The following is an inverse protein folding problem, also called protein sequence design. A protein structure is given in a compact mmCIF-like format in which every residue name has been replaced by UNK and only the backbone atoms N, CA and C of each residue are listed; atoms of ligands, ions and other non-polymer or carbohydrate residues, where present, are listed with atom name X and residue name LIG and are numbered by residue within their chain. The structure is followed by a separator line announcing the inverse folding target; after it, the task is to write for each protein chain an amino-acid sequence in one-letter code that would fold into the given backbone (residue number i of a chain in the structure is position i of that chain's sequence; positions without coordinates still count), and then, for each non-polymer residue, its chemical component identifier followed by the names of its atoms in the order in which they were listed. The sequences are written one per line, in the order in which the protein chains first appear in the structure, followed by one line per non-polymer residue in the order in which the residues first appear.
data_IF_309649694549
#
_entry.id   IF_309649694549
#
_cell.length_a   1.000
_cell.length_b   1.000
_cell.length_c   1.000
_cell.angle_alpha   90.00
_cell.angle_beta   90.00
_cell.angle_gamma   90.00
#
_symmetry.space_group_name_H-M   'P 1'
#
loop_
_entity.id
_entity.type
_entity.pdbx_description
1 polymer ?
#
# COMPACT_ATOMS: atom_id res chain seq x y z
N UNK A 1 11.74 37.43 34.96
CA UNK A 1 12.74 35.75 34.66
C UNK A 1 11.56 34.50 34.97
N UNK A 2 10.96 34.60 33.35
CA UNK A 2 10.07 32.81 33.31
C UNK A 2 11.14 31.84 32.68
N UNK A 3 11.24 31.42 34.00
CA UNK A 3 11.31 29.50 33.15
C UNK A 3 11.20 28.75 32.12
N UNK A 4 12.11 28.54 31.20
CA UNK A 4 11.72 27.83 30.59
C UNK A 4 11.87 26.67 30.64
N UNK A 5 10.30 25.80 30.53
CA UNK A 5 10.63 24.24 30.61
C UNK A 5 11.70 23.50 29.58
N UNK A 6 12.33 23.23 30.49
CA UNK A 6 13.12 21.72 29.95
C UNK A 6 12.04 20.60 29.74
N UNK A 7 11.70 20.65 28.10
CA UNK A 7 11.01 19.65 27.44
C UNK A 7 12.36 18.72 27.14
N UNK A 8 13.31 18.31 27.79
CA UNK A 8 14.08 17.15 27.51
C UNK A 8 13.11 15.73 27.41
N UNK A 9 12.37 15.56 26.54
CA UNK A 9 11.47 14.33 26.71
C UNK A 9 12.65 13.36 26.68
N UNK A 10 12.47 12.51 27.67
CA UNK A 10 13.29 11.02 27.96
C UNK A 10 12.02 10.01 27.16
N UNK A 11 12.64 9.76 25.94
CA UNK A 11 12.01 8.99 25.10
C UNK A 11 12.83 7.89 25.87
N UNK A 12 11.77 6.73 26.60
CA UNK A 12 11.81 5.59 27.30
C UNK A 12 12.19 4.52 25.82
N UNK A 13 13.12 3.62 26.25
CA UNK A 13 13.73 2.86 24.64
C UNK A 13 12.46 2.83 24.29
N UNK A 14 11.37 1.83 24.33
CA UNK A 14 10.19 1.87 23.40
C UNK A 14 9.67 2.45 22.66
N UNK A 15 9.65 3.76 23.71
CA UNK A 15 9.31 5.07 22.59
C UNK A 15 9.96 5.56 21.21
N UNK A 16 11.85 5.10 21.58
CA UNK A 16 12.51 5.33 20.54
C UNK A 16 12.43 4.10 19.29
N UNK A 17 12.19 2.48 20.08
CA UNK A 17 11.57 1.80 19.20
C UNK A 17 10.61 2.01 18.36
N UNK A 18 9.71 2.30 18.72
CA UNK A 18 8.38 3.23 18.04
C UNK A 18 8.93 3.94 17.06
N UNK A 19 9.54 5.11 17.46
CA UNK A 19 9.88 6.08 16.63
C UNK A 19 10.56 5.43 15.22
N UNK A 20 11.85 4.73 15.43
CA UNK A 20 12.51 3.93 14.43
C UNK A 20 11.51 3.40 14.02
N UNK A 21 11.02 2.45 13.82
CA UNK A 21 9.90 1.58 12.73
C UNK A 21 8.94 2.54 12.11
N UNK A 22 8.33 3.50 12.83
CA UNK A 22 7.37 4.61 11.96
C UNK A 22 8.65 5.03 11.03
N UNK A 23 9.44 5.98 10.95
CA UNK A 23 10.45 6.53 10.38
C UNK A 23 10.70 5.84 8.91
N UNK A 24 11.13 4.61 9.41
CA UNK A 24 11.65 3.22 8.67
C UNK A 24 10.33 3.30 7.67
N UNK A 25 9.15 2.91 8.16
CA UNK A 25 8.10 2.23 7.10
C UNK A 25 7.62 3.71 6.57
N UNK A 26 7.86 4.79 7.16
CA UNK A 26 7.55 6.03 6.43
C UNK A 26 8.64 6.53 4.91
N UNK A 27 9.88 5.88 5.37
CA UNK A 27 11.22 6.38 4.43
C UNK A 27 11.07 5.29 3.09
N UNK A 28 10.47 3.87 3.37
CA UNK A 28 10.59 3.11 2.90
C UNK A 28 9.58 2.96 1.90
N UNK A 29 7.70 3.60 2.33
CA UNK A 29 7.04 3.37 1.56
C UNK A 29 7.34 4.79 1.00
N UNK A 30 7.73 5.93 0.74
CA UNK A 30 8.00 7.07 0.06
C UNK A 30 9.02 6.74 -0.82
N UNK A 31 10.52 5.25 -0.87
CA UNK A 31 11.20 5.02 -2.14
C UNK A 31 10.20 3.97 -2.76
N UNK A 32 8.95 3.25 -2.53
CA UNK A 32 8.26 2.52 -2.88
C UNK A 32 7.38 3.47 -3.61
N UNK A 33 7.06 4.50 -3.28
CA UNK A 33 5.86 5.67 -3.87
C UNK A 33 6.37 6.14 -5.45
N UNK A 34 8.06 6.39 -5.21
CA UNK A 34 8.74 6.64 -6.17
C UNK A 34 9.23 6.01 -7.43
N UNK A 35 9.56 4.25 -6.86
CA UNK A 35 9.63 3.34 -7.59
C UNK A 35 8.69 2.02 -8.04
N UNK A 36 7.86 2.34 -7.05
CA UNK A 36 6.90 1.00 -7.44
C UNK A 36 6.97 -0.01 -6.98
N UNK A 37 6.46 -0.74 -6.14
CA UNK A 37 6.38 -1.95 -5.33
C UNK A 37 7.60 -3.82 -6.25
N UNK A 38 6.80 -3.37 -7.24
CA UNK A 38 7.33 -4.24 -8.51
C UNK A 38 8.68 -4.11 -8.52
N UNK A 39 9.14 -2.85 -8.65
CA UNK A 39 10.45 -2.58 -9.18
C UNK A 39 11.64 -2.34 -7.75
N UNK A 40 10.71 -2.03 -6.56
CA UNK A 40 11.32 -2.36 -5.24
C UNK A 40 11.60 -3.90 -4.61
N UNK A 41 10.96 -5.04 -5.20
CA UNK A 41 11.36 -6.57 -5.20
C UNK A 41 10.58 -6.75 -3.86
N UNK A 42 9.59 -7.26 -3.67
CA UNK A 42 9.42 -8.68 -3.08
C UNK A 42 10.06 -9.88 -3.66
N UNK A 43 11.87 -9.60 -3.37
CA UNK A 43 12.64 -10.83 -4.47
C UNK A 43 11.77 -12.31 -3.79
N UNK A 44 11.86 -12.76 -4.65
CA UNK A 44 11.75 -14.33 -4.70
C UNK A 44 12.63 -14.60 -3.66
N UNK A 45 13.82 -14.34 -4.06
CA UNK A 45 15.31 -14.76 -3.58
C UNK A 45 15.84 -14.01 -2.11
N UNK A 46 16.30 -13.97 -0.94
CA UNK A 46 16.67 -12.96 0.31
C UNK A 46 17.74 -12.23 -0.14
N UNK A 47 18.58 -13.06 -1.32
CA UNK A 47 20.17 -12.80 -1.60
C UNK A 47 19.92 -11.08 -2.60
N UNK A 48 18.65 -11.20 -2.99
CA UNK A 48 18.48 -9.81 -3.89
C UNK A 48 18.11 -8.57 -3.25
N UNK A 49 17.27 -8.67 -1.89
CA UNK A 49 17.17 -7.09 -1.48
C UNK A 49 18.36 -6.26 -1.54
N UNK A 50 18.30 -5.12 -2.26
CA UNK A 50 18.82 -4.39 -1.99
C UNK A 50 19.44 -3.88 -0.94
N UNK A 51 20.89 -3.38 -0.84
CA UNK A 51 21.65 -2.72 0.91
C UNK A 51 20.82 -1.66 0.97
N UNK A 52 20.35 -0.67 -0.05
CA UNK A 52 20.22 0.20 0.39
C UNK A 52 18.55 0.54 -0.52
N UNK A 53 17.28 0.36 0.65
CA UNK A 53 15.78 0.70 0.05
C UNK A 53 15.85 1.48 0.16
N UNK A 54 16.35 2.81 0.63
CA UNK A 54 16.07 4.34 1.20
C UNK A 54 17.46 5.16 1.36
N UNK A 55 16.81 6.39 1.41
CA UNK A 55 17.74 7.02 1.26
C UNK A 55 18.03 7.94 2.75
N UNK A 56 19.08 8.34 2.70
CA UNK A 56 19.90 9.05 3.93
C UNK A 56 19.10 10.28 4.50
N UNK A 57 19.00 11.29 3.70
CA UNK A 57 18.57 12.40 3.24
C UNK A 57 17.02 12.29 3.50
N UNK A 58 16.30 11.34 3.47
CA UNK A 58 14.99 10.77 3.71
C UNK A 58 14.18 10.81 4.90
N UNK A 59 15.48 10.20 5.63
CA UNK A 59 15.38 9.92 7.21
C UNK A 59 16.00 11.50 7.67
N UNK A 60 16.51 11.69 7.30
CA UNK A 60 16.72 13.67 8.21
C UNK A 60 15.80 14.36 7.48
N UNK A 61 15.17 14.00 6.50
CA UNK A 61 13.95 15.13 6.38
C UNK A 61 12.75 14.74 7.37
N UNK A 62 12.47 13.27 7.26
CA UNK A 62 11.76 13.22 8.57
C UNK A 62 11.96 13.35 9.94
N UNK A 63 13.38 13.19 10.05
CA UNK A 63 13.39 13.67 11.56
C UNK A 63 12.97 15.50 11.62
N UNK A 64 13.22 16.17 10.59
CA UNK A 64 12.68 17.16 10.94
C UNK A 64 11.73 17.41 10.73
N UNK A 65 10.46 17.28 9.83
CA UNK A 65 8.99 16.85 9.77
C UNK A 65 8.34 16.27 11.40
N UNK A 66 9.09 15.40 11.44
CA UNK A 66 8.79 15.39 12.89
C UNK A 66 9.17 16.08 14.36
N UNK A 67 10.02 17.18 13.66
CA UNK A 67 10.57 17.98 15.00
C UNK A 67 11.47 17.54 16.01
N UNK A 68 11.84 16.17 15.38
CA UNK A 68 13.19 15.79 16.60
C UNK A 68 14.37 16.24 16.27
N UNK A 69 14.76 17.13 17.29
CA UNK A 69 16.17 18.20 16.93
C UNK A 69 16.84 17.89 17.70
N UNK A 70 18.01 17.02 18.02
CA UNK A 70 19.39 16.25 18.85
C UNK A 70 20.40 17.30 18.80
N UNK A 71 20.65 17.74 20.22
CA UNK A 71 21.58 18.70 20.28
C UNK A 71 22.84 18.50 20.09
N UNK A 72 23.32 17.57 19.78
CA UNK A 72 24.77 17.20 19.17
C UNK A 72 24.67 16.65 17.66
N UNK A 73 25.63 16.44 16.75
CA UNK A 73 26.00 16.04 15.70
C UNK A 73 26.34 14.57 15.98
N UNK A 74 26.98 14.40 16.93
CA UNK A 74 27.27 12.92 17.13
C UNK A 74 25.98 12.24 17.56
N UNK A 75 24.94 12.82 18.28
CA UNK A 75 23.80 11.90 18.36
C UNK A 75 23.22 11.46 17.02
N UNK A 76 22.58 12.52 16.18
CA UNK A 76 22.09 12.83 15.08
C UNK A 76 22.57 11.51 14.11
N UNK A 77 23.89 11.44 14.33
CA UNK A 77 24.79 10.19 13.24
C UNK A 77 24.41 8.91 14.27
N UNK A 78 24.05 8.45 15.25
CA UNK A 78 24.19 7.63 16.30
C UNK A 78 22.36 7.40 16.00
N UNK A 79 21.70 7.86 16.24
CA UNK A 79 20.55 8.02 15.66
C UNK A 79 19.77 7.62 14.41
N UNK A 80 20.01 8.37 13.20
CA UNK A 80 20.48 7.83 12.15
C UNK A 80 20.80 6.27 11.88
N UNK A 81 21.80 5.82 12.25
CA UNK A 81 22.49 4.20 12.35
C UNK A 81 21.64 3.49 13.15
N UNK A 82 21.20 3.57 13.85
CA UNK A 82 20.00 3.04 14.89
C UNK A 82 19.00 2.66 14.05
N UNK A 83 18.31 3.96 13.26
CA UNK A 83 17.24 3.80 12.00
C UNK A 83 17.34 3.12 11.46
N UNK A 84 18.93 2.71 10.79
CA UNK A 84 18.68 2.00 9.37
C UNK A 84 19.14 0.64 9.81
N UNK A 85 19.70 0.25 10.88
CA UNK A 85 20.12 -1.16 11.51
C UNK A 85 18.54 -1.78 11.73
N UNK A 86 17.57 -0.80 12.86
CA UNK A 86 15.98 -1.27 12.89
C UNK A 86 15.44 -1.37 11.56
N UNK A 87 15.83 -0.26 10.36
CA UNK A 87 14.66 -0.42 9.69
C UNK A 87 14.80 -1.48 9.16
N UNK A 88 16.54 -1.72 7.97
CA UNK A 88 16.65 -2.92 7.20
C UNK A 88 16.12 -4.06 7.85
N UNK A 89 16.24 -4.62 8.68
CA UNK A 89 15.81 -5.62 9.65
C UNK A 89 14.10 -6.01 9.75
N UNK A 90 13.77 -4.73 9.99
CA UNK A 90 12.03 -5.23 10.04
C UNK A 90 12.05 -4.75 8.72
N UNK A 91 12.32 -4.60 7.71
CA UNK A 91 12.11 -4.68 6.25
C UNK A 91 12.18 -6.48 5.78
N UNK A 92 13.27 -6.45 6.09
CA UNK A 92 14.06 -7.69 5.55
C UNK A 92 13.07 -8.79 6.16
N UNK A 93 13.00 -8.49 7.14
CA UNK A 93 11.97 -9.57 8.05
C UNK A 93 10.35 -9.88 7.22
N UNK A 94 9.80 -8.78 7.08
CA UNK A 94 8.66 -8.47 6.58
C UNK A 94 8.79 -8.84 5.15
N UNK A 95 9.56 -8.69 3.99
CA UNK A 95 9.87 -9.09 3.04
C UNK A 95 9.87 -10.67 3.13
N UNK A 96 10.98 -11.51 4.30
CA UNK A 96 11.46 -13.00 3.96
C UNK A 96 10.07 -13.61 4.22
N UNK A 97 9.28 -12.71 5.24
CA UNK A 97 7.49 -13.46 5.68
C UNK A 97 6.51 -13.25 5.17
N UNK A 98 7.10 -12.19 3.97
CA UNK A 98 5.78 -11.92 2.53
C UNK A 98 4.76 -11.17 3.29
N UNK A 99 4.70 -10.51 4.40
CA UNK A 99 4.52 -9.97 5.23
C UNK A 99 4.20 -8.31 4.57
N UNK A 100 2.95 -7.34 4.42
CA UNK A 100 3.34 -6.05 4.06
C UNK A 100 4.31 -5.32 5.26
N UNK A 101 4.66 -4.20 5.06
CA UNK A 101 5.93 -3.78 5.80
C UNK A 101 4.71 -2.57 6.28
N UNK A 102 3.84 -3.17 7.49
CA UNK A 102 3.13 -2.25 7.81
C UNK A 102 3.54 -1.75 8.80
N UNK A 103 4.36 -0.36 8.96
CA UNK A 103 4.53 0.20 10.47
C UNK A 103 2.99 0.38 11.61
N UNK A 104 3.43 -0.30 12.63
CA UNK A 104 2.75 -0.99 13.72
C UNK A 104 2.11 0.25 14.21
N UNK A 105 2.46 2.18 13.67
CA UNK A 105 2.81 2.92 14.34
C UNK A 105 1.78 4.05 13.34
N UNK A 106 0.65 3.72 13.10
CA UNK A 106 -0.38 4.60 11.95
C UNK A 106 -1.76 4.41 12.39
N UNK A 107 -1.83 3.43 13.88
CA UNK A 107 -3.11 3.18 14.34
C UNK A 107 -4.03 4.85 14.73
N UNK A 108 -3.04 5.94 15.35
CA UNK A 108 -3.58 6.91 15.92
C UNK A 108 -3.91 7.42 14.58
N UNK A 109 -3.46 7.74 13.39
CA UNK A 109 -4.04 8.38 12.45
C UNK A 109 -4.89 8.30 11.58
N UNK A 110 -5.67 6.93 12.33
CA UNK A 110 -6.94 6.36 12.03
C UNK A 110 -8.32 7.07 13.22
N UNK A 111 -7.70 7.78 14.18
CA UNK A 111 -8.68 8.48 14.92
C UNK A 111 -9.65 9.68 14.27
N UNK A 112 -9.21 10.02 12.83
CA UNK A 112 -9.93 10.82 12.37
C UNK A 112 -10.62 9.97 11.23
N UNK A 113 -10.02 8.84 10.12
CA UNK A 113 -10.39 7.80 9.43
C UNK A 113 -10.69 8.59 8.28
N UNK A 114 -10.03 9.93 7.47
CA UNK A 114 -10.14 11.03 6.98
C UNK A 114 -8.99 10.63 6.44
N UNK A 115 -9.11 10.30 4.56
CA UNK A 115 -7.90 10.39 3.49
C UNK A 115 -7.76 11.57 3.82
N UNK A 116 -6.18 11.59 4.02
CA UNK A 116 -5.05 12.87 3.69
C UNK A 116 -5.69 13.70 2.71
N UNK A 117 -5.98 15.01 3.20
CA UNK A 117 -6.04 16.11 1.73
C UNK A 117 -4.80 15.70 0.82
N UNK A 118 -5.05 15.12 -0.25
CA UNK A 118 -4.20 15.03 -1.55
C UNK A 118 -5.03 15.14 -2.89
N UNK A 119 -4.33 16.25 -3.46
CA UNK A 119 -5.36 16.54 -4.93
C UNK A 119 -4.11 14.94 -5.90
N UNK A 120 -5.07 13.94 -5.97
CA UNK A 120 -4.72 13.25 -6.85
C UNK A 120 -5.43 13.71 -8.28
N UNK A 121 -5.91 14.44 -8.03
CA UNK A 121 -7.21 14.50 -9.71
C UNK A 121 -6.52 14.33 -11.08
N UNK A 122 -5.06 14.44 -11.37
CA UNK A 122 -4.79 14.21 -12.65
C UNK A 122 -4.30 12.58 -12.66
N UNK A 123 -3.82 11.85 -11.60
CA UNK A 123 -3.69 10.54 -10.91
C UNK A 123 -5.07 9.49 -12.01
N UNK A 124 -5.93 10.21 -10.77
CA UNK A 124 -7.54 9.53 -11.02
C UNK A 124 -8.03 10.32 -12.53
N UNK A 125 -7.61 10.68 -12.84
CA UNK A 125 -8.35 11.10 -14.32
C UNK A 125 -7.57 9.75 -15.44
N UNK A 126 -5.85 10.49 -15.17
CA UNK A 126 -5.56 8.46 -16.07
C UNK A 126 -6.29 7.56 -15.72
N UNK A 127 -6.36 6.56 -14.64
CA UNK A 127 -7.05 5.70 -14.00
C UNK A 127 -8.66 5.58 -14.46
N UNK A 128 -9.11 6.52 -14.34
CA UNK A 128 -10.96 6.51 -14.97
C UNK A 128 -11.13 5.75 -16.27
N UNK A 129 -9.96 5.54 -16.95
CA UNK A 129 -10.00 4.74 -18.25
C UNK A 129 -9.88 2.92 -17.82
N UNK A 130 -9.37 2.65 -16.37
CA UNK A 130 -9.31 1.35 -15.82
C UNK A 130 -10.57 1.19 -14.49
N UNK A 131 -11.62 2.21 -14.59
CA UNK A 131 -12.56 1.97 -13.92
C UNK A 131 -13.81 0.42 -14.51
N UNK A 132 -13.68 0.02 -13.33
CA UNK A 132 -15.30 -1.46 -13.59
C UNK A 132 -16.13 -1.12 -14.86
N UNK A 133 -16.51 0.29 -15.51
CA UNK A 133 -17.36 0.10 -16.26
C UNK A 133 -16.52 -0.25 -17.98
N UNK A 134 -15.10 0.29 -17.32
CA UNK A 134 -14.56 0.80 -18.79
C UNK A 134 -13.92 -0.31 -19.17
N UNK A 135 -13.95 -1.65 -18.19
CA UNK A 135 -12.76 -2.60 -18.55
C UNK A 135 -14.01 -4.09 -18.48
N UNK A 136 -13.22 -4.68 -19.85
CA UNK A 136 -13.61 -5.91 -20.01
C UNK A 136 -13.14 -7.05 -19.65
N UNK A 137 -13.23 -7.21 -18.34
CA UNK A 137 -12.69 -7.99 -17.39
C UNK A 137 -13.58 -9.46 -16.87
N UNK A 138 -13.66 -10.81 -15.79
CA UNK A 138 -14.53 -11.40 -15.31
C UNK A 138 -13.80 -11.66 -14.43
N UNK A 139 -13.85 -11.34 -13.20
CA UNK A 139 -13.50 -11.86 -11.82
C UNK A 139 -14.16 -13.13 -11.46
N UNK A 140 -13.33 -13.77 -11.55
CA UNK A 140 -13.94 -15.72 -10.68
C UNK A 140 -12.67 -15.92 -9.91
N UNK A 141 -12.82 -15.49 -8.37
CA UNK A 141 -12.19 -15.91 -7.38
C UNK A 141 -11.99 -16.95 -6.96
N UNK A 142 -11.07 -17.99 -6.96
CA UNK A 142 -10.92 -19.28 -6.38
C UNK A 142 -11.05 -19.32 -4.92
N UNK A 143 -11.86 -20.13 -4.00
CA UNK A 143 -11.86 -20.30 -2.31
C UNK A 143 -12.00 -19.23 -1.90
N UNK A 144 -12.25 -19.02 -0.99
CA UNK A 144 -13.15 -18.05 0.34
C UNK A 144 -12.63 -16.19 -0.02
N UNK A 145 -13.65 -15.76 0.03
CA UNK A 145 -13.80 -14.13 -0.16
C UNK A 145 -14.89 -13.67 0.35
N UNK A 146 -14.71 -12.60 1.28
CA UNK A 146 -15.53 -11.36 1.56
C UNK A 146 -15.92 -10.32 0.89
N UNK A 147 -17.11 -9.82 0.77
CA UNK A 147 -17.33 -8.47 0.33
C UNK A 147 -17.43 -7.57 1.30
N UNK A 148 -16.38 -6.67 1.78
CA UNK A 148 -16.64 -6.09 3.25
C UNK A 148 -14.92 -5.01 3.58
N UNK A 149 -15.79 -3.82 3.76
CA UNK A 149 -14.67 -2.96 4.21
C UNK A 149 -14.69 -1.72 3.10
N UNK A 150 -14.74 -0.70 3.79
CA UNK A 150 -14.30 0.74 2.87
C UNK A 150 -12.89 0.86 2.76
N UNK A 151 -12.11 1.41 1.64
CA UNK A 151 -11.13 1.40 1.53
C UNK A 151 -10.84 2.43 1.53
N UNK A 152 -9.47 2.50 2.30
CA UNK A 152 -8.55 4.30 2.90
C UNK A 152 -7.41 4.55 2.17
N UNK A 153 -7.29 5.48 1.35
CA UNK A 153 -6.24 5.90 0.36
C UNK A 153 -4.97 6.56 1.93
N UNK A 154 -3.62 5.76 1.77
CA UNK A 154 -3.00 6.86 3.02
C UNK A 154 -1.50 7.00 1.92
N UNK A 155 -1.09 7.07 0.97
CA UNK A 155 -0.21 7.90 -0.07
C UNK A 155 0.55 8.81 0.69
N UNK A 156 2.00 8.77 0.79
CA UNK A 156 2.78 7.84 -0.01
C UNK A 156 2.48 6.54 0.98
N UNK A 157 1.94 6.42 2.31
CA UNK A 157 1.85 5.65 2.97
C UNK A 157 1.07 4.16 2.43
N UNK A 158 0.70 2.76 2.87
CA UNK A 158 0.24 2.06 1.95
C UNK A 158 -1.30 2.03 2.62
N UNK A 159 -1.97 2.01 1.93
CA UNK A 159 -3.62 1.98 1.89
C UNK A 159 -3.86 0.74 2.90
N UNK A 160 -5.10 0.91 3.08
CA UNK A 160 -6.15 -0.18 3.68
C UNK A 160 -7.18 -0.32 3.93
N UNK A 161 -7.91 -1.08 4.17
CA UNK A 161 -9.11 -1.39 4.75
C UNK A 161 -10.01 -1.46 5.69
N UNK A 162 -10.98 -0.17 5.81
CA UNK A 162 -11.63 -0.23 7.50
C UNK A 162 -13.20 -1.35 7.16
N UNK A 163 -13.04 -1.64 8.78
CA UNK A 163 -13.62 -2.55 8.70
C UNK A 163 -14.79 -2.50 10.19
N UNK A 164 -16.18 -2.79 10.06
CA UNK A 164 -16.70 -2.58 11.12
C UNK A 164 -16.96 -3.48 12.29
N UNK A 165 -16.22 -4.48 11.78
CA UNK A 165 -16.93 -5.93 12.28
C UNK A 165 -15.77 -6.99 11.74
N UNK A 166 -14.99 -7.50 12.38
CA UNK A 166 -13.94 -8.68 12.44
C UNK A 166 -14.75 -9.85 11.06
N UNK A 167 -13.55 -9.72 10.31
CA UNK A 167 -14.18 -10.19 8.72
C UNK A 167 -14.35 -12.14 9.28
N UNK A 168 -15.33 -12.28 8.81
CA UNK A 168 -15.45 -13.56 9.14
C UNK A 168 -14.43 -14.89 8.64
N UNK A 169 -14.30 -14.76 7.48
CA UNK A 169 -12.86 -15.41 6.62
C UNK A 169 -12.03 -14.67 6.81
N UNK A 170 -10.44 -15.49 6.74
CA UNK A 170 -9.30 -14.40 6.90
C UNK A 170 -8.09 -14.58 5.73
N UNK A 171 -9.03 -14.93 4.20
CA UNK A 171 -8.37 -15.00 3.42
C UNK A 171 -8.12 -13.61 2.23
N UNK A 172 -9.56 -13.37 1.63
CA UNK A 172 -9.77 -12.37 0.81
C UNK A 172 -10.75 -11.17 0.64
N UNK A 173 -10.30 -10.28 1.14
CA UNK A 173 -11.33 -9.37 1.33
C UNK A 173 -11.79 -8.67 -0.38
N UNK A 174 -12.49 -8.41 -0.92
CA UNK A 174 -13.14 -7.52 -1.65
C UNK A 174 -13.67 -6.41 -1.50
N UNK A 175 -13.10 -5.31 -1.99
CA UNK A 175 -13.51 -4.17 -1.79
C UNK A 175 -14.83 -3.55 -2.14
N UNK A 176 -16.05 -3.49 -1.84
CA UNK A 176 -17.34 -3.22 -2.77
C UNK A 176 -17.43 -2.01 -3.39
N UNK A 177 -16.76 -1.05 -3.12
CA UNK A 177 -16.99 0.45 -3.43
C UNK A 177 -15.91 1.25 -3.16
N UNK A 178 -14.80 1.39 -4.01
CA UNK A 178 -14.07 2.37 -4.27
C UNK A 178 -13.97 3.87 -4.19
N UNK A 179 -15.35 4.24 -4.80
CA UNK A 179 -15.67 5.83 -5.32
C UNK A 179 -15.39 6.59 -4.18
N UNK A 180 -15.86 6.27 -3.12
CA UNK A 180 -15.41 7.24 -1.46
C UNK A 180 -14.10 8.06 -1.78
N UNK A 181 -13.15 6.78 -1.83
CA UNK A 181 -11.66 7.31 -2.26
C UNK A 181 -10.91 7.52 -3.28
N UNK A 182 -11.78 6.99 -4.26
CA UNK A 182 -11.03 7.12 -5.36
C UNK A 182 -12.19 8.13 -6.34
N UNK A 183 -12.89 8.26 -6.52
CA UNK A 183 -14.20 9.44 -7.32
C UNK A 183 -14.93 7.91 -8.12
N UNK A 184 -14.16 7.22 -8.55
CA UNK A 184 -14.69 6.10 -9.36
C UNK A 184 -14.57 4.60 -8.92
N UNK A 185 -15.55 3.44 -9.76
CA UNK A 185 -15.83 2.05 -9.24
C UNK A 185 -14.18 1.66 -9.53
N UNK A 186 -13.81 0.92 -9.14
CA UNK A 186 -12.67 -0.07 -9.25
C UNK A 186 -12.30 -1.37 -8.04
N UNK A 187 -12.86 -2.83 -8.83
CA UNK A 187 -12.77 -3.68 -7.87
C UNK A 187 -11.28 -3.68 -7.51
N UNK A 188 -10.89 -3.95 -6.39
CA UNK A 188 -9.60 -3.77 -5.60
C UNK A 188 -9.85 -5.26 -4.56
N UNK A 189 -8.81 -6.09 -4.85
CA UNK A 189 -9.03 -7.55 -3.79
C UNK A 189 -7.75 -7.67 -3.37
N UNK A 190 -7.81 -7.61 -1.49
CA UNK A 190 -6.71 -7.43 -0.38
C UNK A 190 -6.68 -9.63 0.32
N UNK A 191 -5.89 -10.21 -0.27
CA UNK A 191 -5.13 -11.24 0.70
C UNK A 191 -4.79 -10.69 1.81
N UNK A 192 -6.11 -10.88 2.92
CA UNK A 192 -5.38 -10.06 4.13
C UNK A 192 -4.12 -11.05 4.85
N UNK A 193 -3.57 -10.21 5.01
CA UNK A 193 -2.06 -10.70 5.34
C UNK A 193 -2.29 -10.22 7.18
N UNK A 194 -2.56 -9.19 7.75
CA UNK A 194 -2.98 -8.55 8.98
C UNK A 194 -4.06 -8.01 9.15
N UNK A 195 -4.49 -7.99 10.06
CA UNK A 195 -5.48 -7.40 10.88
C UNK A 195 -5.28 -6.74 12.14
N UNK A 196 -5.50 -5.77 12.28
CA UNK A 196 -5.45 -5.10 14.22
C UNK A 196 -6.65 -4.57 14.35
N UNK A 197 -6.85 -4.05 15.60
CA UNK A 197 -8.03 -3.32 16.08
C UNK A 197 -7.38 -1.91 15.89
N UNK A 198 -8.92 -0.55 15.80
CA UNK A 198 -8.88 0.59 15.74
C UNK A 198 -9.03 0.79 17.12
N UNK A 199 -8.67 2.42 17.43
CA UNK A 199 -9.50 2.99 18.62
C UNK A 199 -10.92 3.33 18.53
N UNK A 200 -11.54 3.77 19.57
CA UNK A 200 -12.72 4.28 19.09
C UNK A 200 -12.70 5.26 18.30
N UNK A 201 -13.69 5.44 16.70
CA UNK A 201 -13.92 6.89 16.07
C UNK A 201 -15.20 6.75 15.58
N UNK A 202 -15.22 8.17 15.29
CA UNK A 202 -16.84 8.57 15.14
C UNK A 202 -17.21 7.67 14.00
N UNK A 203 -17.03 7.37 13.19
CA UNK A 203 -17.69 6.10 11.82
C UNK A 203 -17.88 5.10 12.24
N UNK A 204 -17.42 4.28 13.49
CA UNK A 204 -17.67 3.18 13.78
C UNK A 204 -16.94 1.96 13.19
N UNK A 205 -15.61 2.14 12.77
CA UNK A 205 -14.69 1.09 12.25
C UNK A 205 -14.14 0.94 13.51
N UNK A 206 -14.28 -0.83 13.76
CA UNK A 206 -13.49 -1.57 15.09
C UNK A 206 -12.20 -1.58 14.53
N UNK A 207 -11.82 -2.24 13.04
CA UNK A 207 -10.60 -2.96 12.51
C UNK A 207 -9.93 -2.27 11.19
N UNK A 208 -8.91 -2.49 10.92
CA UNK A 208 -8.47 -2.33 9.87
C UNK A 208 -7.69 -3.69 9.48
N UNK A 209 -7.98 -4.13 7.80
CA UNK A 209 -6.98 -4.96 7.05
C UNK A 209 -5.95 -4.82 6.09
N UNK A 210 -5.09 -5.39 5.96
CA UNK A 210 -4.04 -4.80 5.58
C UNK A 210 -3.13 -6.15 4.59
N UNK A 211 -2.38 -5.53 3.51
CA UNK A 211 -1.90 -6.46 2.68
C UNK A 211 -1.30 -6.21 1.49
N UNK A 212 -0.72 -6.49 0.25
CA UNK A 212 -0.79 -6.12 -0.84
C UNK A 212 -2.29 -6.29 -1.82
N UNK A 213 -2.38 -5.21 -1.69
CA UNK A 213 -4.06 -4.61 -3.18
C UNK A 213 -3.51 -5.14 -4.51
N UNK A 214 -4.21 -6.32 -5.13
CA UNK A 214 -4.55 -7.01 -5.90
C UNK A 214 -5.56 -6.17 -7.23
N UNK A 215 -4.92 -5.23 -8.31
CA UNK A 215 -5.67 -5.18 -8.82
C UNK A 215 -5.65 -5.08 -10.44
N UNK A 216 -7.10 -6.15 -10.56
CA UNK A 216 -7.34 -6.19 -11.88
C UNK A 216 -6.93 -5.04 -13.13
N UNK A 217 -6.16 -5.22 -14.24
CA UNK A 217 -6.06 -3.99 -15.48
C UNK A 217 -6.28 -4.63 -16.64
N UNK A 218 -6.79 -4.07 -17.73
CA UNK A 218 -7.48 -4.10 -18.87
C UNK A 218 -5.61 -3.69 -19.50
N UNK A 219 -4.77 -2.82 -19.20
CA UNK A 219 -4.00 -1.84 -19.57
C UNK A 219 -2.58 -2.03 -18.66
N UNK A 220 -1.37 -1.66 -18.87
CA UNK A 220 -0.18 -1.62 -17.97
C UNK A 220 -0.18 -0.65 -17.42
N UNK A 221 -1.31 -0.39 -16.27
CA UNK A 221 -1.31 0.75 -15.18
C UNK A 221 -0.68 0.63 -13.83
N UNK A 222 -0.10 -0.03 -14.28
CA UNK A 222 1.71 -0.58 -12.89
C UNK A 222 2.07 0.65 -12.22
N UNK A 223 2.81 1.66 -12.85
CA UNK A 223 3.39 3.12 -12.41
C UNK A 223 2.15 3.67 -11.95
N UNK A 224 1.15 4.13 -12.72
CA UNK A 224 0.20 4.63 -11.92
C UNK A 224 -0.76 4.25 -10.98
N UNK A 225 -1.21 3.07 -10.66
CA UNK A 225 -1.30 2.21 -9.33
C UNK A 225 -0.40 2.58 -8.47
N UNK A 226 0.77 2.14 -8.41
CA UNK A 226 1.63 2.39 -7.36
C UNK A 226 1.78 3.62 -7.07
N UNK A 227 1.22 4.58 -7.29
CA UNK A 227 1.75 5.46 -7.30
C UNK A 227 0.66 6.10 -6.30
N UNK A 228 -0.78 5.71 -6.68
CA UNK A 228 -1.75 6.17 -5.69
C UNK A 228 -1.79 5.08 -4.52
N UNK A 229 -1.87 3.88 -4.82
CA UNK A 229 -1.90 2.74 -3.73
C UNK A 229 -0.58 2.18 -3.61
N UNK A 230 0.63 2.19 -2.89
CA UNK A 230 2.04 2.21 -2.68
C UNK A 230 1.78 0.35 -2.42
N UNK A 231 1.16 -0.06 -1.56
CA UNK A 231 1.33 -1.25 -1.81
C UNK A 231 0.07 -2.12 -2.72
N UNK A 232 0.33 -1.58 -3.91
CA UNK A 232 -0.46 -2.73 -4.79
C UNK A 232 0.50 -3.03 -5.76
N UNK A 233 -0.32 -4.63 -6.16
CA UNK A 233 0.12 -5.13 -7.54
C UNK A 233 -0.74 -5.35 -8.71
N UNK A 234 -0.60 -4.80 -9.70
CA UNK A 234 -1.71 -4.84 -11.18
C UNK A 234 -1.42 -6.20 -11.80
N UNK A 235 -1.88 -6.99 -12.14
CA UNK A 235 -2.39 -7.82 -13.13
C UNK A 235 -3.30 -7.75 -14.30
N UNK A 236 -2.72 -8.05 -15.76
CA UNK A 236 -3.36 -7.62 -16.67
C UNK A 236 -4.70 -9.22 -16.65
N UNK A 237 -5.56 -8.88 -16.15
CA UNK A 237 -6.21 -10.30 -17.00
C UNK A 237 -7.15 -10.15 -18.35
N UNK A 238 -7.09 -10.93 -19.12
CA UNK A 238 -8.15 -12.14 -19.04
C UNK A 238 -8.14 -12.91 -18.63
N UNK A 239 -8.87 -13.14 -17.43
CA UNK A 239 -8.81 -14.21 -16.19
C UNK A 239 -9.59 -15.55 -17.18
N UNK A 240 -9.39 -16.86 -17.00
CA UNK A 240 -10.02 -17.98 -17.57
C UNK A 240 -9.56 -18.46 -16.24
N UNK A 241 -10.70 -18.75 -15.22
CA UNK A 241 -10.54 -19.78 -14.40
C UNK A 241 -10.37 -20.89 -14.94
N UNK A 242 -9.62 -22.10 -14.02
CA UNK A 242 -9.53 -23.66 -14.14
C UNK A 242 -10.89 -23.92 -13.64
N UNK A 243 -11.31 -24.76 -13.81
CA UNK A 243 -12.48 -25.83 -14.03
C UNK A 243 -11.29 -26.61 -12.71
N UNK A 244 -12.79 -26.79 -11.18
CA UNK A 244 -13.29 -27.36 -10.45
C UNK A 244 -14.02 -27.90 -9.97
N UNK A 245 -15.44 -28.67 -11.00
CA UNK A 245 -15.91 -29.36 -10.94
C UNK A 245 -17.04 -29.32 -12.88
N UNK A 246 -16.83 -29.89 -13.14
CA UNK A 246 -16.65 -29.76 -14.61
C UNK A 246 -18.03 -28.89 -15.34
N UNK A 247 -17.37 -28.34 -16.06
CA UNK A 247 -18.35 -27.28 -17.13
C UNK A 247 -17.35 -26.21 -17.83
N UNK A 248 -16.87 -26.50 -19.02
CA UNK A 248 -16.25 -24.83 -19.66
C UNK A 248 -18.02 -24.18 -20.24
N UNK A 249 -17.93 -22.92 -19.88
CA UNK A 249 -18.44 -22.21 -21.20
C UNK A 249 -17.68 -21.07 -21.61
N UNK A 250 -17.45 -21.61 -22.67
CA UNK A 250 -16.76 -20.48 -23.55
C UNK A 250 -18.05 -19.42 -24.07
N UNK A 251 -17.37 -18.24 -23.23
CA UNK A 251 -17.70 -16.99 -24.06
C UNK A 251 -17.01 -16.31 -25.59
N UNK A 252 -18.21 -16.39 -26.72
CA UNK A 252 -17.28 -15.95 -27.77
C UNK A 252 -16.39 -14.97 -28.16
N UNK A 253 -15.11 -15.09 -28.27
CA UNK A 253 -14.05 -14.07 -28.32
C UNK A 253 -14.67 -12.93 -29.78
N UNK A 254 -15.62 -11.76 -29.28
CA UNK A 254 -14.74 -10.84 -30.32
C UNK A 254 -13.39 -10.88 -30.75
N UNK A 255 -12.71 -11.55 -31.73
CA UNK A 255 -12.02 -11.57 -32.92
C UNK A 255 -12.61 -9.71 -33.22
N UNK A 256 -11.52 -8.35 -32.79
CA UNK A 256 -11.16 -7.55 -33.78
C UNK A 256 -9.88 -6.99 -32.62
N UNK A 257 -10.27 -6.99 -31.92
CA UNK A 257 -9.18 -5.77 -31.09
C UNK A 257 -7.36 -5.56 -31.53
N UNK A 258 -7.24 -7.04 -31.66
CA UNK A 258 -5.37 -6.83 -32.16
C UNK A 258 -5.08 -6.70 -33.47
N UNK A 259 -6.45 -6.55 -34.19
CA UNK A 259 -5.86 -6.16 -35.79
C UNK A 259 -5.73 -4.29 -35.86
N UNK A 260 -5.85 -3.57 -35.02
CA UNK A 260 -5.75 -2.19 -35.16
C UNK A 260 -4.28 -1.90 -34.14
N UNK A 261 -3.69 -2.11 -33.45
CA UNK A 261 -2.64 -2.03 -32.97
C UNK A 261 -1.71 -2.18 -33.92
N UNK A 262 -1.53 -3.18 -34.64
CA UNK A 262 -0.23 -3.44 -35.83
C UNK A 262 -0.23 -2.87 -36.77
N UNK A 263 -1.56 -2.51 -37.18
CA UNK A 263 -1.55 -1.82 -38.56
C UNK A 263 -1.20 -0.16 -38.35
N UNK A 264 -0.44 0.62 -37.57
CA UNK A 264 0.09 1.85 -37.58
C UNK A 264 1.88 1.43 -37.52
N UNK A 265 1.81 0.31 -37.34
CA UNK A 265 3.38 0.49 -37.27
C UNK A 265 3.91 -0.17 -38.21
N UNK A 266 3.66 -0.49 -39.59
CA UNK A 266 4.26 -0.91 -40.88
C UNK A 266 3.40 -0.10 -41.91
N UNK A 267 3.36 1.29 -41.67
CA UNK A 267 2.55 1.98 -43.07
C UNK A 267 3.93 3.42 -42.69
N UNK A 268 5.28 3.63 -43.05
CA UNK A 268 5.77 4.09 -44.05
C UNK A 268 7.20 3.84 -43.73
#
# INVERSE_FOLDING_TARGET
MVSNNQNQSNLNENSLYFLNERLVADAFWGFVYKNSLKKTGFPENIKDIPKDLWSRERIIDLLKEYKITLKAEGDLEELIESIYLVGSNIITKHMKEGKNIIGPVYVEDFKECKDPFFNFSHLVNRLKSDSNENCDYLLKLNGDYELSGDFLLRTPLPSVVLLKEEPKKKINIIIPNTEKALGYQKTLILPMQELSTLPNNKEGYKYFATGIFHIPTQIPHDKYWAKLIPNSLCFLEAFNAIIAKGQIVKKKKKKDFFKNAFSRFFKK
#
